data_IF_879730587734
#
_entry.id   IF_879730587734
#
_cell.length_a   1.000
_cell.length_b   1.000
_cell.length_c   1.000
_cell.angle_alpha   90.00
_cell.angle_beta   90.00
_cell.angle_gamma   90.00
#
_symmetry.space_group_name_H-M   'P 1'
#
loop_
_entity.id
_entity.type
_entity.pdbx_description
1 polymer ?
#
# COMPACT_ATOMS: atom_id res chain seq x y z
N UNK A 1 -31.19 35.97 -38.35
CA UNK A 1 -31.44 33.93 -38.77
C UNK A 1 -30.82 33.64 -37.50
N UNK A 2 -31.56 32.66 -37.14
CA UNK A 2 -31.39 31.88 -36.25
C UNK A 2 -30.95 30.38 -36.30
N UNK A 3 -30.54 29.65 -35.51
CA UNK A 3 -30.25 28.51 -35.23
C UNK A 3 -31.08 27.71 -34.46
N UNK A 4 -32.09 26.34 -34.01
CA UNK A 4 -32.44 26.01 -33.59
C UNK A 4 -31.94 24.51 -33.04
N UNK A 5 -31.50 23.78 -31.71
CA UNK A 5 -30.91 22.72 -31.70
C UNK A 5 -32.30 21.95 -31.16
N UNK A 6 -32.30 20.49 -32.23
CA UNK A 6 -33.55 19.53 -31.86
C UNK A 6 -33.45 18.78 -31.01
N UNK A 7 -34.33 17.72 -30.90
CA UNK A 7 -33.96 17.15 -29.25
C UNK A 7 -32.92 15.90 -29.77
N UNK A 8 -32.64 15.16 -30.88
CA UNK A 8 -31.64 14.72 -31.41
C UNK A 8 -30.56 15.29 -31.59
N UNK A 9 -29.85 16.91 -31.04
CA UNK A 9 -29.05 17.24 -30.83
C UNK A 9 -28.54 18.05 -32.29
N UNK A 10 -29.02 17.74 -33.62
CA UNK A 10 -28.98 17.97 -34.75
C UNK A 10 -29.16 19.68 -34.75
N UNK A 11 -28.58 20.47 -35.08
CA UNK A 11 -28.44 21.91 -35.42
C UNK A 11 -29.34 22.05 -37.01
N UNK A 12 -30.38 22.89 -36.91
CA UNK A 12 -31.56 23.41 -38.02
C UNK A 12 -30.35 24.14 -39.12
N UNK A 13 -30.92 24.32 -40.16
CA UNK A 13 -30.71 25.15 -40.95
C UNK A 13 -31.11 27.02 -40.71
N UNK A 14 -30.07 27.77 -41.37
CA UNK A 14 -30.80 28.91 -40.44
C UNK A 14 -31.77 29.43 -41.09
N UNK A 15 -33.13 29.45 -39.89
CA UNK A 15 -34.18 30.25 -39.82
C UNK A 15 -34.84 31.49 -39.65
N UNK A 16 -35.16 32.57 -40.28
CA UNK A 16 -35.88 33.87 -40.12
C UNK A 16 -36.73 33.67 -38.73
N UNK A 17 -37.48 34.35 -38.09
CA UNK A 17 -37.76 35.05 -36.89
C UNK A 17 -39.38 34.40 -37.15
N UNK A 18 -39.91 34.63 -38.03
CA UNK A 18 -41.29 34.35 -38.80
C UNK A 18 -41.79 32.72 -38.73
N UNK A 19 -40.22 32.25 -39.12
CA UNK A 19 -40.22 30.50 -39.53
C UNK A 19 -40.42 30.07 -38.18
N UNK A 20 -39.92 30.52 -37.04
CA UNK A 20 -39.74 30.04 -35.70
C UNK A 20 -41.04 30.30 -34.69
N UNK A 21 -41.77 31.37 -35.19
CA UNK A 21 -42.93 31.48 -34.57
C UNK A 21 -44.00 30.94 -35.19
N UNK A 22 -43.87 30.46 -36.79
CA UNK A 22 -44.50 29.24 -37.18
C UNK A 22 -44.70 27.92 -36.49
N UNK A 23 -43.53 27.38 -36.54
CA UNK A 23 -42.52 26.16 -35.95
C UNK A 23 -43.62 25.68 -34.39
N UNK A 24 -43.57 26.61 -33.98
CA UNK A 24 -43.66 27.13 -32.30
C UNK A 24 -45.62 26.69 -32.42
N UNK A 25 -46.39 27.43 -33.46
CA UNK A 25 -48.01 27.37 -33.38
C UNK A 25 -47.84 26.26 -34.06
N UNK A 26 -47.21 25.50 -35.22
CA UNK A 26 -47.31 24.11 -35.58
C UNK A 26 -46.67 22.95 -34.33
N UNK A 27 -46.26 23.32 -33.19
CA UNK A 27 -46.09 22.46 -32.23
C UNK A 27 -44.67 21.86 -32.33
N UNK A 28 -43.81 22.20 -33.51
CA UNK A 28 -42.67 21.86 -34.13
C UNK A 28 -41.56 22.05 -32.87
N UNK A 29 -41.58 23.34 -32.57
CA UNK A 29 -40.24 23.77 -31.45
C UNK A 29 -41.25 23.61 -30.01
N UNK A 30 -41.04 24.05 -29.04
CA UNK A 30 -41.04 23.81 -27.69
C UNK A 30 -41.14 25.74 -26.75
N UNK A 31 -41.54 26.22 -25.90
CA UNK A 31 -41.07 27.42 -25.67
C UNK A 31 -39.54 27.56 -24.49
N UNK A 32 -39.46 26.09 -24.35
CA UNK A 32 -37.89 26.17 -23.83
C UNK A 32 -36.89 25.55 -24.89
N UNK A 33 -37.38 25.26 -26.23
CA UNK A 33 -36.19 25.21 -27.01
C UNK A 33 -35.37 25.93 -27.42
N UNK A 34 -34.11 25.15 -27.21
CA UNK A 34 -32.44 26.44 -27.09
C UNK A 34 -32.29 26.86 -28.53
N UNK A 35 -32.70 28.38 -28.75
CA UNK A 35 -31.86 29.02 -29.99
C UNK A 35 -31.20 30.07 -29.87
N UNK A 36 -30.44 29.74 -31.08
CA UNK A 36 -29.00 31.14 -30.92
C UNK A 36 -29.08 32.02 -32.35
N UNK A 37 -29.02 33.26 -32.42
CA UNK A 37 -28.73 33.70 -33.05
C UNK A 37 -27.33 33.36 -34.35
N UNK A 38 -27.44 33.71 -35.44
CA UNK A 38 -26.68 33.19 -36.37
C UNK A 38 -24.98 33.52 -36.33
N UNK A 39 -25.04 35.09 -35.94
CA UNK A 39 -23.95 35.51 -35.27
C UNK A 39 -23.26 35.74 -33.36
N UNK A 40 -24.09 34.77 -33.12
CA UNK A 40 -23.74 34.69 -31.56
C UNK A 40 -23.77 33.14 -31.38
N UNK A 41 -22.50 32.87 -29.92
CA UNK A 41 -22.91 31.38 -29.61
C UNK A 41 -23.57 31.32 -28.22
N UNK A 42 -24.46 32.40 -27.94
CA UNK A 42 -24.98 32.15 -26.59
C UNK A 42 -26.11 31.51 -26.64
N UNK A 43 -26.74 30.37 -26.52
CA UNK A 43 -27.93 29.71 -26.61
C UNK A 43 -28.95 30.19 -25.27
N UNK A 44 -30.07 30.70 -26.39
CA UNK A 44 -31.24 31.27 -25.08
C UNK A 44 -32.60 30.66 -25.73
N UNK A 45 -33.45 30.61 -24.62
CA UNK A 45 -34.77 29.28 -24.45
C UNK A 45 -35.48 30.63 -25.65
N UNK A 46 -35.94 29.76 -26.46
CA UNK A 46 -36.86 30.72 -27.71
C UNK A 46 -38.35 31.66 -26.88
N UNK A 47 -38.65 31.21 -26.04
CA UNK A 47 -39.63 31.92 -25.55
C UNK A 47 -38.80 33.40 -25.45
N UNK A 48 -37.78 33.92 -24.50
CA UNK A 48 -36.92 34.88 -24.42
C UNK A 48 -37.30 35.45 -25.55
N UNK A 49 -36.71 35.34 -26.67
CA UNK A 49 -36.64 36.09 -28.38
C UNK A 49 -37.79 36.26 -28.59
N UNK A 50 -38.98 35.96 -28.27
CA UNK A 50 -40.32 36.10 -28.26
C UNK A 50 -41.22 36.99 -27.73
N UNK A 51 -40.30 37.31 -26.44
CA UNK A 51 -40.55 38.16 -25.19
C UNK A 51 -40.54 39.73 -25.51
N UNK A 52 -39.81 39.93 -26.66
CA UNK A 52 -39.02 41.17 -27.09
C UNK A 52 -40.74 42.03 -27.11
N UNK A 53 -40.91 42.95 -26.43
CA UNK A 53 -41.69 44.11 -27.15
C UNK A 53 -42.01 45.04 -27.92
N UNK A 54 -42.32 44.45 -28.89
CA UNK A 54 -42.24 45.96 -30.50
C UNK A 54 -43.11 47.55 -29.37
N UNK A 55 -42.04 48.29 -29.33
CA UNK A 55 -42.24 49.45 -29.26
C UNK A 55 -43.20 50.33 -29.76
N UNK A 56 -44.03 51.05 -28.30
CA UNK A 56 -44.43 52.64 -29.54
C UNK A 56 -45.76 52.99 -28.55
N UNK A 57 -45.13 53.66 -27.73
CA UNK A 57 -46.26 54.71 -26.97
C UNK A 57 -45.66 55.04 -25.73
N UNK A 58 -45.70 56.64 -25.43
CA UNK A 58 -45.19 56.97 -23.74
C UNK A 58 -45.77 56.86 -22.76
N UNK A 59 -45.96 57.20 -21.67
CA UNK A 59 -46.49 56.93 -20.67
C UNK A 59 -47.69 57.54 -19.19
N UNK A 60 -48.75 57.15 -19.58
CA UNK A 60 -49.70 58.08 -18.25
C UNK A 60 -49.05 57.49 -16.93
N UNK A 61 -49.26 58.50 -16.57
CA UNK A 61 -48.77 59.02 -14.69
C UNK A 61 -49.75 57.67 -14.08
N UNK A 62 -49.08 57.28 -13.26
CA UNK A 62 -49.65 56.08 -12.25
C UNK A 62 -49.43 56.56 -10.97
N UNK A 63 -50.32 56.77 -10.34
CA UNK A 63 -50.18 57.24 -8.53
C UNK A 63 -48.94 56.45 -7.73
N UNK A 64 -49.11 56.92 -6.21
CA UNK A 64 -47.92 56.14 -5.24
C UNK A 64 -49.24 55.06 -4.74
N UNK A 65 -48.57 53.82 -4.22
CA UNK A 65 -48.17 53.88 -2.89
C UNK A 65 -47.33 52.45 -2.58
N UNK A 66 -46.51 52.34 -1.18
CA UNK A 66 -46.76 51.30 -0.67
C UNK A 66 -44.93 50.85 -0.54
N UNK A 67 -44.16 51.24 0.45
CA UNK A 67 -42.90 50.54 0.59
C UNK A 67 -43.06 49.23 1.25
N UNK A 68 -41.98 48.06 1.42
CA UNK A 68 -40.58 48.34 1.08
C UNK A 68 -40.23 47.13 -0.08
N UNK A 69 -38.83 47.10 -0.32
CA UNK A 69 -38.22 45.90 -0.38
C UNK A 69 -36.92 45.97 1.22
N UNK A 70 -37.04 45.07 1.90
CA UNK A 70 -35.92 44.80 2.92
C UNK A 70 -34.42 44.43 2.13
N UNK A 71 -33.65 45.44 2.74
CA UNK A 71 -31.88 45.09 2.10
C UNK A 71 -31.74 43.39 2.36
N UNK A 72 -31.40 43.04 1.56
CA UNK A 72 -30.70 41.28 1.74
C UNK A 72 -29.73 41.39 2.86
N UNK A 73 -30.25 40.94 4.33
CA UNK A 73 -29.16 40.40 5.12
C UNK A 73 -28.10 40.13 4.53
N UNK A 74 -26.27 40.48 4.48
CA UNK A 74 -25.43 40.27 4.58
C UNK A 74 -25.33 38.81 5.12
N UNK A 75 -25.20 37.68 4.04
CA UNK A 75 -25.22 35.89 5.08
C UNK A 75 -23.70 36.39 5.52
N UNK A 76 -23.63 36.21 6.78
CA UNK A 76 -22.16 36.37 7.45
C UNK A 76 -21.23 35.76 6.85
N UNK A 77 -20.28 35.65 6.09
CA UNK A 77 -18.99 34.38 5.70
C UNK A 77 -18.99 33.46 6.90
N UNK A 78 -19.37 32.20 5.49
CA UNK A 78 -19.27 31.05 6.65
C UNK A 78 -17.72 30.56 7.19
N UNK A 79 -17.93 30.55 8.56
CA UNK A 79 -16.45 29.87 9.21
C UNK A 79 -16.35 28.66 8.82
N UNK A 80 -14.64 28.51 8.94
CA UNK A 80 -14.29 27.25 8.81
C UNK A 80 -14.12 26.75 9.81
N UNK A 81 -14.28 25.10 10.75
CA UNK A 81 -14.44 24.21 11.82
C UNK A 81 -12.05 25.02 12.06
N UNK A 82 -11.78 25.27 12.90
CA UNK A 82 -10.69 24.65 13.67
C UNK A 82 -10.00 23.07 13.81
N UNK A 83 -10.67 22.61 14.00
CA UNK A 83 -10.52 21.27 14.20
C UNK A 83 -10.22 20.55 12.32
N UNK A 84 -11.03 20.48 11.27
CA UNK A 84 -11.10 20.12 10.56
C UNK A 84 -9.51 20.93 9.89
N UNK A 85 -9.11 21.74 9.89
CA UNK A 85 -7.84 22.35 9.51
C UNK A 85 -6.60 21.92 10.94
N UNK A 86 -6.60 21.46 11.70
CA UNK A 86 -6.17 21.19 12.96
C UNK A 86 -5.76 19.39 12.32
N UNK A 87 -6.93 18.57 11.71
CA UNK A 87 -6.52 17.54 11.28
C UNK A 87 -5.95 17.31 9.94
N UNK A 88 -5.75 18.57 9.25
CA UNK A 88 -5.01 18.56 7.77
C UNK A 88 -3.91 18.92 8.31
N UNK A 89 -3.28 19.78 9.41
CA UNK A 89 -2.25 20.24 10.03
C UNK A 89 -1.37 18.75 10.88
N UNK A 90 -1.87 17.79 11.47
CA UNK A 90 -1.71 16.81 11.72
C UNK A 90 -1.22 15.77 10.69
N UNK A 91 -2.10 15.73 9.44
CA UNK A 91 -2.24 14.82 8.47
C UNK A 91 -0.42 15.23 7.74
N UNK A 92 -0.57 16.26 7.20
CA UNK A 92 0.97 16.93 7.17
C UNK A 92 2.28 16.36 7.71
N UNK A 93 1.94 16.70 8.89
CA UNK A 93 3.16 16.59 10.49
C UNK A 93 3.35 15.39 10.72
N UNK A 94 2.16 14.03 9.97
CA UNK A 94 2.44 12.46 10.52
C UNK A 94 3.65 12.14 9.46
N UNK A 95 4.26 12.72 8.56
CA UNK A 95 5.36 12.45 7.30
C UNK A 95 6.83 12.89 8.53
N UNK A 96 7.07 13.94 9.27
CA UNK A 96 8.25 13.74 9.53
C UNK A 96 8.28 13.61 10.94
N UNK A 97 7.10 12.73 11.88
CA UNK A 97 6.78 12.74 13.17
C UNK A 97 6.85 11.16 12.98
N UNK A 98 7.40 10.37 12.00
CA UNK A 98 7.23 8.75 11.96
C UNK A 98 6.34 8.47 12.21
N UNK A 99 4.51 8.43 12.06
CA UNK A 99 3.28 8.06 12.10
C UNK A 99 2.78 8.45 13.88
N UNK A 100 3.83 8.92 14.14
CA UNK A 100 3.14 9.45 15.77
C UNK A 100 1.70 10.35 15.43
N UNK A 101 1.75 11.62 14.90
CA UNK A 101 0.64 11.92 14.54
C UNK A 101 -0.39 11.62 13.83
N UNK A 102 -0.74 10.43 13.37
CA UNK A 102 -1.51 9.70 12.85
C UNK A 102 -2.84 9.76 13.53
N UNK A 103 -2.58 9.04 14.88
CA UNK A 103 -3.90 8.69 15.14
C UNK A 103 -4.73 10.49 15.82
N UNK A 104 -3.73 11.35 15.76
CA UNK A 104 -4.18 12.57 16.48
C UNK A 104 -5.29 13.09 14.96
N UNK A 105 -4.57 12.66 14.02
CA UNK A 105 -5.07 13.26 12.53
C UNK A 105 -6.48 12.58 12.48
N UNK A 106 -6.19 11.43 12.72
CA UNK A 106 -7.60 10.73 12.41
C UNK A 106 -8.96 11.00 13.54
N UNK A 107 -8.22 10.97 14.94
CA UNK A 107 -9.36 11.38 15.99
C UNK A 107 -10.13 13.20 15.89
N UNK A 108 -9.33 13.81 15.01
CA UNK A 108 -9.49 15.77 15.17
C UNK A 108 -9.90 15.33 13.70
N UNK A 109 -10.08 14.62 13.06
CA UNK A 109 -10.92 14.59 11.22
C UNK A 109 -11.98 14.22 11.69
N UNK A 110 -12.03 12.80 12.44
CA UNK A 110 -13.72 12.82 12.79
C UNK A 110 -14.40 13.55 13.78
N UNK A 111 -13.38 14.18 14.66
CA UNK A 111 -14.51 15.09 15.58
C UNK A 111 -14.70 16.36 14.66
N UNK A 112 -14.31 17.04 14.02
CA UNK A 112 -14.32 17.71 12.84
C UNK A 112 -15.45 17.30 12.18
N UNK A 113 -15.42 15.95 11.30
CA UNK A 113 -16.79 15.86 10.55
C UNK A 113 -18.12 15.99 11.66
N UNK A 114 -17.82 15.41 12.44
CA UNK A 114 -19.10 15.46 13.84
C UNK A 114 -19.54 16.77 14.55
N UNK A 115 -18.94 17.57 14.04
CA UNK A 115 -18.94 19.25 14.32
C UNK A 115 -19.81 19.80 13.01
N UNK A 116 -19.04 19.80 12.11
CA UNK A 116 -19.80 19.85 10.68
C UNK A 116 -21.37 19.58 10.78
N UNK A 117 -21.57 18.08 11.08
CA UNK A 117 -22.68 17.34 10.67
C UNK A 117 -24.34 18.02 11.69
N UNK A 118 -23.19 18.56 13.17
CA UNK A 118 -24.01 18.66 13.99
C UNK A 118 -24.79 20.76 13.71
N UNK A 119 -23.48 21.12 13.15
CA UNK A 119 -24.20 22.53 12.93
C UNK A 119 -24.79 22.86 12.00
N UNK A 120 -26.07 23.34 12.28
CA UNK A 120 -27.21 23.32 11.15
C UNK A 120 -26.50 24.36 9.99
N UNK A 121 -25.58 24.20 9.51
CA UNK A 121 -24.92 24.99 8.37
C UNK A 121 -24.13 25.89 8.03
N UNK A 122 -23.62 26.47 9.42
CA UNK A 122 -22.74 27.33 9.94
C UNK A 122 -21.54 26.87 9.68
N UNK A 123 -21.47 25.88 9.63
CA UNK A 123 -19.74 25.22 9.14
C UNK A 123 -19.43 24.76 8.25
N UNK A 124 -18.15 25.02 7.44
CA UNK A 124 -17.87 24.48 6.34
C UNK A 124 -16.39 23.81 5.94
N UNK A 125 -15.75 22.91 6.19
CA UNK A 125 -14.66 21.96 6.55
C UNK A 125 -14.33 20.87 5.90
N UNK A 126 -15.60 19.89 5.49
CA UNK A 126 -15.45 18.79 5.01
C UNK A 126 -14.49 18.02 4.21
N UNK A 127 -13.79 19.19 3.25
CA UNK A 127 -12.98 18.57 2.47
C UNK A 127 -11.18 18.32 3.08
N UNK A 128 -11.26 19.58 3.82
CA UNK A 128 -10.11 19.67 4.76
C UNK A 128 -9.74 18.45 5.58
N UNK A 129 -10.99 17.75 6.48
CA UNK A 129 -10.98 16.79 7.07
C UNK A 129 -11.20 15.89 6.32
N UNK A 130 -11.39 15.21 5.37
CA UNK A 130 -11.48 13.89 4.31
C UNK A 130 -9.99 13.87 3.70
N UNK A 131 -9.34 15.02 3.49
CA UNK A 131 -7.96 15.14 2.80
C UNK A 131 -7.05 14.83 4.43
N UNK A 132 -7.38 15.36 5.51
CA UNK A 132 -6.30 14.91 6.50
C UNK A 132 -6.45 13.47 6.88
N UNK A 133 -7.17 13.30 6.85
CA UNK A 133 -7.35 11.29 7.24
C UNK A 133 -6.82 10.63 6.00
N UNK A 134 -6.75 11.02 4.59
CA UNK A 134 -6.44 10.19 3.63
C UNK A 134 -5.02 10.47 3.66
N UNK A 135 -4.58 11.92 4.06
CA UNK A 135 -3.15 11.80 3.91
C UNK A 135 -2.36 11.18 5.09
N UNK A 136 -3.12 10.82 6.24
CA UNK A 136 -2.62 10.03 8.02
C UNK A 136 -2.51 8.39 7.31
N UNK A 137 -3.20 7.98 6.72
CA UNK A 137 -3.79 6.74 6.42
C UNK A 137 -2.61 6.57 4.72
N UNK A 138 -2.38 7.45 4.02
CA UNK A 138 -1.48 6.89 2.96
C UNK A 138 0.25 6.91 3.28
N UNK A 139 0.15 7.98 4.59
CA UNK A 139 1.59 8.23 4.77
C UNK A 139 1.74 6.89 6.44
N UNK A 140 1.13 6.56 6.78
CA UNK A 140 0.72 5.06 7.52
C UNK A 140 1.52 3.99 6.60
N UNK A 141 0.78 3.58 5.27
CA UNK A 141 0.77 2.81 4.55
C UNK A 141 2.08 2.54 4.06
N UNK A 142 2.89 3.62 3.80
CA UNK A 142 3.81 3.75 3.43
C UNK A 142 4.93 3.61 4.27
N UNK A 143 4.78 4.11 5.27
CA UNK A 143 6.40 4.38 6.43
C UNK A 143 6.06 2.96 7.33
N UNK A 144 5.25 2.22 7.54
CA UNK A 144 5.01 1.03 8.35
C UNK A 144 6.54 -0.67 7.50
N UNK A 145 6.20 -0.20 6.31
CA UNK A 145 7.09 -1.65 5.95
C UNK A 145 8.12 -1.27 5.43
N UNK A 146 8.50 -0.02 5.70
CA UNK A 146 9.88 0.93 5.57
C UNK A 146 10.55 0.50 6.98
N UNK A 147 9.73 0.56 7.86
CA UNK A 147 10.23 0.36 9.11
C UNK A 147 10.46 -1.25 9.65
N UNK A 148 9.31 -1.88 9.06
CA UNK A 148 9.29 -3.43 9.56
C UNK A 148 10.06 -4.37 8.49
N UNK A 149 10.24 -3.65 7.50
CA UNK A 149 11.20 -4.86 6.52
C UNK A 149 12.67 -4.87 6.99
N UNK A 150 13.68 -3.82 7.53
CA UNK A 150 14.69 -3.91 8.12
C UNK A 150 14.83 -4.32 9.58
N UNK A 151 14.30 -4.50 10.00
CA UNK A 151 13.80 -5.25 11.59
C UNK A 151 13.33 -6.84 11.32
N UNK A 152 12.72 -6.98 10.39
CA UNK A 152 12.44 -8.31 9.91
C UNK A 152 13.12 -8.75 9.16
N UNK A 153 14.02 -8.68 8.38
CA UNK A 153 15.36 -9.01 7.63
C UNK A 153 16.61 -9.22 8.66
N UNK A 154 16.51 -8.41 9.62
CA UNK A 154 17.52 -8.69 11.00
C UNK A 154 17.22 -10.14 11.92
N UNK A 155 15.57 -10.23 12.12
CA UNK A 155 15.05 -11.48 12.76
C UNK A 155 15.29 -13.07 12.07
N UNK A 156 15.10 -12.73 10.73
CA UNK A 156 15.34 -13.91 9.68
C UNK A 156 16.66 -14.20 9.83
N UNK A 157 17.70 -13.45 9.48
CA UNK A 157 18.92 -13.58 9.43
C UNK A 157 19.47 -14.52 11.05
N UNK A 158 19.21 -13.55 12.24
CA UNK A 158 18.87 -14.18 13.44
C UNK A 158 18.40 -16.10 13.44
N UNK A 159 17.12 -16.10 13.03
CA UNK A 159 16.38 -17.28 12.96
C UNK A 159 17.24 -18.11 11.98
N UNK A 160 17.71 -17.81 11.04
CA UNK A 160 18.28 -19.03 10.13
C UNK A 160 19.76 -19.42 10.84
N UNK A 161 20.60 -18.73 11.47
CA UNK A 161 21.79 -19.05 12.19
C UNK A 161 21.35 -19.77 13.36
N UNK A 162 20.16 -19.46 14.46
CA UNK A 162 19.61 -20.73 15.08
C UNK A 162 19.50 -21.77 14.80
N UNK A 163 18.84 -21.80 13.91
CA UNK A 163 17.81 -23.01 12.89
C UNK A 163 19.21 -23.86 12.30
N UNK A 164 20.49 -23.03 11.86
CA UNK A 164 22.03 -23.72 11.25
C UNK A 164 22.43 -24.55 12.83
N UNK A 165 22.30 -23.89 13.45
CA UNK A 165 22.94 -24.06 14.81
C UNK A 165 22.43 -25.93 15.57
N UNK A 166 20.78 -25.45 15.51
CA UNK A 166 19.76 -27.14 15.84
C UNK A 166 20.31 -27.71 14.70
N UNK A 167 20.65 -27.59 13.76
CA UNK A 167 20.73 -28.33 12.11
C UNK A 167 21.54 -29.24 12.88
N UNK A 168 23.16 -28.66 12.83
CA UNK A 168 24.47 -29.45 13.43
C UNK A 168 24.40 -29.70 14.51
N UNK A 169 24.31 -29.56 15.37
CA UNK A 169 23.58 -29.94 16.63
C UNK A 169 22.92 -31.60 16.35
N UNK A 170 22.04 -32.02 15.62
CA UNK A 170 21.39 -33.07 15.37
C UNK A 170 22.58 -33.90 14.31
N UNK A 171 22.99 -33.28 13.22
CA UNK A 171 24.16 -33.83 12.30
C UNK A 171 25.41 -34.03 13.40
N UNK A 172 25.86 -33.57 14.38
CA UNK A 172 26.93 -34.07 15.52
C UNK A 172 26.10 -35.15 16.27
N UNK A 173 24.62 -35.13 16.88
CA UNK A 173 24.31 -36.65 17.35
C UNK A 173 24.38 -37.56 16.83
N UNK A 174 23.73 -37.23 15.41
CA UNK A 174 23.57 -38.62 14.33
C UNK A 174 25.45 -39.46 13.88
N UNK A 175 25.99 -38.02 14.07
CA UNK A 175 27.69 -38.65 13.92
C UNK A 175 27.97 -39.69 15.12
N UNK A 176 27.53 -39.29 16.41
CA UNK A 176 27.93 -39.96 17.73
C UNK A 176 27.21 -40.95 17.42
N UNK A 177 26.11 -40.88 17.25
CA UNK A 177 24.97 -42.29 17.55
C UNK A 177 25.96 -43.52 16.35
N UNK A 178 26.50 -42.73 14.84
CA UNK A 178 26.98 -44.19 14.15
C UNK A 178 28.62 -44.18 15.01
N UNK A 179 28.75 -43.33 15.78
CA UNK A 179 30.38 -43.96 16.38
C UNK A 179 30.44 -44.78 17.04
N UNK A 180 29.26 -44.68 17.87
CA UNK A 180 28.89 -45.69 19.01
C UNK A 180 28.78 -46.96 18.31
N UNK A 181 28.36 -47.06 17.16
CA UNK A 181 28.23 -48.68 16.93
C UNK A 181 29.22 -49.15 15.93
N UNK A 182 29.92 -48.36 15.47
CA UNK A 182 31.38 -48.07 14.09
C UNK A 182 32.80 -48.05 15.36
N UNK A 183 32.61 -48.64 16.57
CA UNK A 183 33.65 -48.45 17.46
C UNK A 183 34.54 -47.27 17.32
N UNK A 184 33.85 -46.17 17.77
CA UNK A 184 34.14 -44.65 18.10
C UNK A 184 34.77 -44.23 16.75
N UNK A 185 34.23 -44.94 15.50
CA UNK A 185 34.91 -44.01 14.57
C UNK A 185 33.93 -43.41 13.79
N UNK A 186 34.18 -42.00 13.35
CA UNK A 186 32.81 -41.25 12.30
C UNK A 186 33.39 -42.14 10.83
N UNK A 187 31.75 -41.62 10.21
CA UNK A 187 31.87 -42.68 8.86
C UNK A 187 32.76 -41.51 7.84
N UNK A 188 33.01 -42.29 6.98
CA UNK A 188 34.08 -41.03 5.59
C UNK A 188 33.07 -40.36 5.05
N UNK A 189 31.98 -40.18 4.99
CA UNK A 189 31.18 -39.30 4.43
C UNK A 189 29.56 -39.03 5.12
N UNK A 190 28.88 -37.56 5.53
CA UNK A 190 27.77 -37.23 6.01
C UNK A 190 26.44 -37.92 5.54
N UNK A 191 26.47 -39.35 4.53
CA UNK A 191 25.65 -39.85 3.93
C UNK A 191 25.59 -40.89 4.56
N UNK A 192 26.65 -41.82 5.38
CA UNK A 192 26.64 -43.09 5.73
C UNK A 192 25.68 -42.94 7.04
N UNK A 193 25.52 -41.52 7.53
CA UNK A 193 24.39 -41.34 8.86
C UNK A 193 23.03 -41.04 8.15
N UNK A 194 22.57 -41.66 6.93
CA UNK A 194 21.36 -41.54 6.80
C UNK A 194 20.27 -41.95 7.33
N UNK A 195 20.48 -43.27 8.39
CA UNK A 195 20.00 -44.08 9.40
C UNK A 195 19.61 -43.41 11.00
N UNK A 196 20.55 -42.47 11.01
CA UNK A 196 20.86 -41.78 11.86
C UNK A 196 19.85 -40.09 11.96
N UNK A 197 19.59 -39.65 10.87
CA UNK A 197 19.00 -38.56 10.73
C UNK A 197 17.57 -39.01 9.99
N UNK A 198 16.80 -38.02 10.73
CA UNK A 198 14.93 -37.90 10.07
C UNK A 198 14.96 -37.61 8.94
N UNK A 199 16.04 -36.55 8.64
CA UNK A 199 15.65 -36.10 6.99
C UNK A 199 17.01 -35.31 6.38
N UNK A 200 17.22 -35.68 5.37
CA UNK A 200 19.00 -34.77 4.48
C UNK A 200 18.24 -33.59 4.66
N UNK A 201 17.52 -32.80 4.91
CA UNK A 201 17.35 -31.14 5.48
C UNK A 201 18.27 -30.79 6.45
N UNK A 202 18.07 -31.83 7.43
CA UNK A 202 19.75 -31.63 8.21
C UNK A 202 20.72 -31.08 7.93
N UNK A 203 21.35 -31.80 6.64
CA UNK A 203 23.01 -31.34 6.05
C UNK A 203 23.22 -30.07 5.19
N UNK A 204 21.23 -29.34 5.13
CA UNK A 204 21.41 -28.43 4.71
C UNK A 204 21.20 -26.88 5.80
N UNK A 205 22.28 -25.77 5.36
CA UNK A 205 22.27 -24.77 6.10
C UNK A 205 20.71 -24.10 5.80
N UNK A 206 19.98 -23.64 6.32
CA UNK A 206 18.77 -22.36 5.83
C UNK A 206 18.73 -21.14 5.53
N UNK A 207 20.48 -20.44 5.65
CA UNK A 207 20.95 -19.44 5.33
C UNK A 207 21.48 -19.95 3.72
N UNK A 208 21.85 -20.87 3.12
CA UNK A 208 22.21 -21.68 1.86
C UNK A 208 21.37 -20.76 0.80
N UNK A 209 21.66 -19.82 0.22
CA UNK A 209 21.32 -19.16 -0.67
C UNK A 209 21.46 -20.04 -2.02
N UNK A 210 21.82 -21.31 -2.25
CA UNK A 210 21.88 -22.55 -3.66
C UNK A 210 20.27 -22.49 -3.83
N UNK A 211 20.01 -22.53 -4.77
CA UNK A 211 18.39 -23.58 -5.12
C UNK A 211 18.67 -24.84 -5.20
N UNK A 212 18.49 -25.89 -4.05
CA UNK A 212 18.65 -27.15 -3.27
C UNK A 212 17.03 -27.46 -3.77
N UNK A 213 16.77 -28.82 -4.42
CA UNK A 213 15.55 -29.41 -4.71
C UNK A 213 14.72 -29.48 -3.77
N UNK A 214 13.35 -29.38 -3.55
CA UNK A 214 12.59 -29.66 -2.36
C UNK A 214 12.64 -31.23 -1.81
N UNK A 215 13.34 -32.32 -3.09
CA UNK A 215 12.74 -33.61 -3.26
C UNK A 215 13.88 -33.99 -2.76
N UNK A 216 15.65 -33.33 -2.72
CA UNK A 216 17.01 -33.43 -1.95
C UNK A 216 16.64 -33.23 -0.73
N UNK A 217 15.74 -32.22 -0.57
CA UNK A 217 15.88 -31.85 1.01
C UNK A 217 14.76 -33.17 2.04
N UNK A 218 14.14 -34.00 1.38
CA UNK A 218 13.12 -34.94 1.94
C UNK A 218 13.53 -36.00 1.52
N UNK A 219 14.56 -36.48 0.31
CA UNK A 219 15.27 -37.92 0.25
C UNK A 219 16.41 -38.54 -0.26
N UNK A 220 16.95 -39.15 0.45
CA UNK A 220 18.53 -39.59 0.64
C UNK A 220 19.04 -39.97 -0.26
N UNK A 221 17.93 -40.22 -1.39
CA UNK A 221 17.92 -41.20 -2.65
C UNK A 221 18.49 -40.59 -3.48
N UNK A 222 17.95 -39.18 -3.86
CA UNK A 222 17.95 -37.64 -4.21
C UNK A 222 18.79 -36.94 -3.99
N UNK A 223 19.88 -36.83 -2.69
CA UNK A 223 20.39 -35.70 -2.08
C UNK A 223 21.62 -36.38 -2.93
N UNK A 224 22.66 -34.70 -3.11
CA UNK A 224 23.63 -35.37 -4.04
C UNK A 224 24.68 -34.50 -3.14
N UNK A 225 26.22 -34.76 -2.84
CA UNK A 225 27.42 -34.33 -2.01
C UNK A 225 27.78 -33.16 -2.19
N UNK A 226 26.87 -32.37 -3.68
CA UNK A 226 26.74 -30.87 -3.48
C UNK A 226 26.01 -30.35 -3.29
N UNK A 227 24.68 -30.80 -2.71
CA UNK A 227 23.55 -30.12 -1.97
C UNK A 227 23.80 -30.25 -0.56
N UNK A 228 25.00 -30.96 -0.28
CA UNK A 228 25.00 -30.63 1.49
C UNK A 228 26.01 -28.97 1.41
N UNK A 229 25.45 -28.57 2.47
CA UNK A 229 25.85 -27.14 3.18
C UNK A 229 27.04 -26.86 3.88
N UNK A 230 27.19 -27.94 4.47
CA UNK A 230 27.68 -28.59 6.06
C UNK A 230 29.33 -28.68 5.04
N UNK A 231 30.17 -28.18 5.25
CA UNK A 231 31.58 -28.93 5.10
C UNK A 231 32.27 -29.95 6.27
N UNK A 232 32.45 -31.25 5.78
CA UNK A 232 32.50 -32.19 6.88
C UNK A 232 34.47 -32.63 6.90
N UNK A 233 35.14 -31.87 8.02
CA UNK A 233 36.56 -31.42 7.98
C UNK A 233 37.38 -32.90 8.52
N UNK A 234 36.81 -33.07 8.90
CA UNK A 234 38.10 -34.59 9.75
C UNK A 234 37.24 -35.99 9.70
N UNK A 235 36.66 -36.26 8.10
CA UNK A 235 35.56 -38.06 7.88
C UNK A 235 36.57 -38.72 8.70
N UNK A 236 36.33 -39.98 9.07
CA UNK A 236 36.72 -41.12 9.57
C UNK A 236 37.92 -40.74 10.94
N UNK A 237 37.31 -39.91 11.37
CA UNK A 237 38.02 -39.43 12.88
C UNK A 237 37.74 -40.43 14.07
N UNK A 238 38.93 -40.97 14.72
CA UNK A 238 39.11 -41.81 15.44
C UNK A 238 38.59 -41.42 16.88
N UNK A 239 37.28 -41.52 17.59
CA UNK A 239 37.23 -39.98 19.02
C UNK A 239 38.08 -40.98 20.11
N UNK A 240 38.40 -41.46 20.16
CA UNK A 240 39.29 -42.36 21.54
C UNK A 240 40.44 -41.30 20.79
N UNK A 241 41.01 -41.15 19.75
CA UNK A 241 42.42 -40.79 19.75
C UNK A 241 42.34 -39.37 19.68
N UNK A 242 41.34 -38.54 19.67
CA UNK A 242 41.24 -37.41 19.25
C UNK A 242 40.83 -36.23 20.41
N UNK A 243 41.27 -34.83 20.17
CA UNK A 243 41.03 -34.04 20.82
C UNK A 243 39.19 -33.58 21.13
N UNK A 244 38.83 -33.46 22.34
CA UNK A 244 37.45 -33.05 22.58
C UNK A 244 37.24 -31.54 21.54
N UNK A 245 37.78 -30.86 21.26
CA UNK A 245 38.06 -29.79 20.43
C UNK A 245 37.84 -29.61 18.98
N UNK A 246 38.57 -31.00 18.52
CA UNK A 246 38.56 -31.32 16.81
C UNK A 246 37.07 -30.60 16.49
N UNK A 247 36.91 -29.86 15.18
CA UNK A 247 36.66 -29.63 14.41
C UNK A 247 35.65 -30.68 13.42
N UNK A 248 34.80 -31.42 13.60
CA UNK A 248 34.19 -32.19 12.76
C UNK A 248 33.36 -31.68 11.55
N UNK A 249 32.81 -30.70 11.87
CA UNK A 249 31.97 -30.01 10.94
C UNK A 249 31.88 -28.54 10.84
N UNK A 250 31.90 -28.12 10.22
CA UNK A 250 31.88 -26.36 9.55
C UNK A 250 30.47 -25.49 8.56
N UNK A 251 29.86 -25.03 9.12
CA UNK A 251 28.94 -23.91 8.37
C UNK A 251 29.74 -23.30 7.52
N UNK A 252 29.89 -23.01 6.01
CA UNK A 252 30.58 -21.61 5.65
C UNK A 252 30.04 -20.83 5.35
N UNK A 253 28.74 -21.05 6.02
CA UNK A 253 27.22 -19.43 5.62
C UNK A 253 27.30 -18.70 6.70
N UNK A 254 27.32 -19.20 7.92
CA UNK A 254 27.08 -18.96 9.76
C UNK A 254 28.63 -19.01 10.45
N UNK A 255 29.36 -19.67 9.96
CA UNK A 255 30.70 -20.00 10.90
C UNK A 255 30.78 -20.82 11.35
N UNK A 256 29.89 -21.39 11.94
CA UNK A 256 29.25 -22.43 13.17
C UNK A 256 30.31 -23.83 13.14
N UNK A 257 30.59 -23.92 14.11
CA UNK A 257 31.39 -25.37 14.01
C UNK A 257 30.83 -26.01 15.02
N UNK A 258 30.74 -27.59 14.46
CA UNK A 258 31.07 -28.54 15.22
C UNK A 258 31.90 -29.34 15.69
N UNK A 259 32.04 -29.63 16.93
CA UNK A 259 33.21 -30.58 17.59
C UNK A 259 33.39 -31.42 18.08
N UNK A 260 34.11 -32.48 18.37
CA UNK A 260 34.00 -34.05 18.52
C UNK A 260 33.29 -34.42 20.00
N UNK A 261 33.83 -33.88 20.78
CA UNK A 261 32.73 -33.74 21.94
C UNK A 261 31.20 -33.26 21.99
N UNK A 262 30.84 -33.20 20.46
CA UNK A 262 29.24 -33.03 19.74
C UNK A 262 28.91 -31.24 20.50
N UNK A 263 29.76 -30.28 21.04
CA UNK A 263 29.25 -29.12 21.47
C UNK A 263 29.63 -28.38 19.46
N UNK A 264 28.67 -27.53 19.74
CA UNK A 264 28.33 -26.63 18.45
C UNK A 264 28.86 -25.50 18.71
N UNK A 265 29.93 -24.81 18.39
CA UNK A 265 29.86 -22.93 18.61
C UNK A 265 29.70 -21.95 17.61
N UNK A 266 29.65 -21.01 17.72
CA UNK A 266 28.85 -20.16 16.49
C UNK A 266 30.38 -19.48 16.56
N UNK A 267 31.14 -19.59 15.29
CA UNK A 267 32.03 -18.92 14.71
C UNK A 267 31.65 -17.62 14.42
N UNK A 268 32.77 -16.62 14.68
CA UNK A 268 32.64 -14.89 14.44
C UNK A 268 32.71 -14.97 13.21
N UNK A 269 31.80 -14.52 12.27
CA UNK A 269 31.66 -14.25 10.59
C UNK A 269 32.99 -13.51 10.67
N UNK A 270 34.12 -14.63 9.77
CA UNK A 270 35.09 -13.88 9.52
C UNK A 270 34.43 -12.39 8.12
N UNK A 271 34.65 -11.43 8.77
CA UNK A 271 34.06 -10.39 7.90
C UNK A 271 35.33 -10.28 6.68
N UNK A 272 35.08 -10.86 5.80
CA UNK A 272 36.01 -11.16 4.66
C UNK A 272 35.91 -12.21 3.59
N UNK A 273 35.04 -12.69 3.08
CA UNK A 273 35.04 -13.77 1.77
C UNK A 273 33.19 -13.20 1.62
N UNK A 274 33.46 -12.18 0.86
CA UNK A 274 31.79 -11.82 -0.43
C UNK A 274 32.55 -12.67 -1.73
N UNK A 275 32.37 -13.68 -2.21
CA UNK A 275 32.55 -14.15 -3.78
C UNK A 275 31.87 -13.62 -4.25
#
# INVERSE_FOLDING_TARGET
MFIVQRPDRSESEPLDLEALRHGLQAGTFSETTPVRRADSSQWMPLQSLLAAPASGSPPPLASPPSSPPSSPAVSGAARVSKLAVASLICGLLTLPTCGLGGIAAVVCGVAGLVAISKSKKTLKGEPYAVAGIILAGLCLVLVLPALLLPALAKAKARAQTISCINNMKQVALGLRIYANDHKEILPDNLKAISQELTIPRLLICPGDGRPISEQAQQDWSVLRPEDISYEYVTPGLDLTKSDAQTVILRCPVHGSEAHADGSVTMGQMRAGRRR
#
